data_IF_943910939231
#
_entry.id   IF_943910939231
#
_cell.length_a   1.000
_cell.length_b   1.000
_cell.length_c   1.000
_cell.angle_alpha   90.00
_cell.angle_beta   90.00
_cell.angle_gamma   90.00
#
_symmetry.space_group_name_H-M   'P 1'
#
loop_
_entity.id
_entity.type
_entity.pdbx_description
1 polymer ?
#
# COMPACT_ATOMS: atom_id res chain seq x y z
N UNK A 1 -4.48 -6.12 -12.35
CA UNK A 1 -4.84 -5.94 -13.54
C UNK A 1 -3.71 -6.44 -14.42
N UNK A 2 -3.84 -6.86 -15.53
CA UNK A 2 -3.54 -7.67 -16.82
C UNK A 2 -2.15 -6.97 -17.25
N UNK A 3 -2.77 -5.74 -17.32
CA UNK A 3 -1.74 -4.63 -17.88
C UNK A 3 -0.62 -4.21 -17.67
N UNK A 4 -0.89 -4.01 -16.05
CA UNK A 4 0.10 -3.88 -14.84
C UNK A 4 0.95 -4.68 -14.92
N UNK A 5 0.88 -6.06 -14.80
CA UNK A 5 1.70 -6.79 -14.92
C UNK A 5 2.33 -7.21 -16.04
N UNK A 6 2.11 -6.93 -16.78
CA UNK A 6 2.36 -6.97 -18.51
C UNK A 6 3.98 -6.29 -18.34
N UNK A 7 3.04 -4.97 -18.28
CA UNK A 7 4.39 -3.67 -18.35
C UNK A 7 5.26 -4.61 -17.40
N UNK A 8 5.16 -4.45 -16.09
CA UNK A 8 5.60 -4.32 -15.32
C UNK A 8 7.02 -5.60 -15.67
N UNK A 9 6.23 -6.79 -16.47
CA UNK A 9 7.34 -7.83 -16.78
C UNK A 9 8.27 -7.16 -17.42
N UNK A 10 7.76 -6.36 -18.76
CA UNK A 10 8.18 -5.76 -19.64
C UNK A 10 9.64 -5.20 -19.31
N UNK A 11 9.43 -4.57 -17.91
CA UNK A 11 10.79 -3.80 -17.51
C UNK A 11 12.03 -4.69 -17.13
N UNK A 12 11.64 -5.64 -17.84
CA UNK A 12 13.05 -6.39 -17.75
C UNK A 12 12.90 -7.33 -16.20
N UNK A 13 12.59 -7.09 -14.82
CA UNK A 13 12.50 -7.79 -14.17
C UNK A 13 11.25 -8.72 -13.91
N UNK A 14 11.25 -9.76 -13.18
CA UNK A 14 10.10 -10.30 -12.54
C UNK A 14 9.34 -9.45 -11.91
N UNK A 15 7.96 -9.81 -11.52
CA UNK A 15 7.18 -9.33 -10.93
C UNK A 15 6.77 -10.11 -9.01
N UNK A 16 7.00 -9.68 -8.37
CA UNK A 16 6.89 -10.22 -7.36
C UNK A 16 5.77 -9.71 -6.54
N UNK A 17 4.80 -10.43 -6.26
CA UNK A 17 3.25 -10.27 -5.67
C UNK A 17 3.44 -10.85 -3.91
N UNK A 18 2.83 -9.98 -3.11
CA UNK A 18 3.12 -10.59 -2.24
C UNK A 18 1.46 -10.00 -1.24
N UNK A 19 1.00 -10.50 -1.03
CA UNK A 19 -0.18 -10.44 -0.59
C UNK A 19 -0.48 -9.78 0.90
N UNK A 20 -1.25 -8.72 1.18
CA UNK A 20 -1.00 -8.22 2.61
C UNK A 20 -2.66 -8.05 2.77
N UNK A 21 -2.65 -7.41 4.52
CA UNK A 21 -3.71 -7.19 4.58
C UNK A 21 -3.54 -6.56 6.41
N UNK A 22 -4.52 -5.74 6.51
CA UNK A 22 -3.90 -4.52 8.18
C UNK A 22 -5.66 -4.44 8.27
N UNK A 23 -5.27 -3.59 9.56
CA UNK A 23 -6.79 -3.30 10.11
C UNK A 23 -6.30 -2.38 11.06
N UNK A 24 -6.34 -0.79 10.53
CA UNK A 24 -6.32 0.38 11.36
C UNK A 24 -7.36 0.45 12.15
N UNK A 25 -7.22 0.87 13.47
CA UNK A 25 -8.71 1.25 14.33
C UNK A 25 -7.90 1.95 15.47
N UNK A 26 -9.21 2.47 16.02
CA UNK A 26 -8.35 3.62 16.91
C UNK A 26 -9.30 5.27 16.40
N UNK A 27 -7.99 6.55 17.46
CA UNK A 27 -7.85 7.36 17.18
C UNK A 27 -7.25 7.93 15.82
N UNK A 28 -7.60 8.79 15.26
CA UNK A 28 -6.99 9.65 13.70
C UNK A 28 -5.35 9.63 13.79
N UNK A 29 -4.47 9.52 13.21
CA UNK A 29 -3.29 9.22 13.06
C UNK A 29 -2.86 7.78 13.47
N UNK A 30 -3.50 6.96 13.85
CA UNK A 30 -3.26 5.76 13.71
C UNK A 30 -2.42 4.95 12.80
N UNK A 31 -1.24 4.16 12.68
CA UNK A 31 -1.65 3.48 11.42
C UNK A 31 -0.82 2.05 11.71
N UNK A 32 -0.95 1.17 10.58
CA UNK A 32 -0.81 -0.18 10.51
C UNK A 32 0.25 -0.88 9.78
N UNK A 33 1.65 -1.42 10.37
CA UNK A 33 2.67 -2.09 9.63
C UNK A 33 1.55 -2.76 8.43
N UNK A 34 1.34 -2.66 7.16
CA UNK A 34 1.27 -3.99 6.41
C UNK A 34 2.73 -4.75 5.86
N UNK A 35 3.47 -4.14 5.45
CA UNK A 35 4.86 -5.02 5.19
C UNK A 35 6.27 -4.48 5.17
N UNK A 36 7.05 -4.64 5.08
CA UNK A 36 8.48 -4.11 5.03
C UNK A 36 9.25 -4.35 3.54
N UNK A 37 9.78 -3.59 2.81
CA UNK A 37 10.05 -3.62 1.68
C UNK A 37 11.80 -3.32 1.57
N UNK A 38 12.65 -4.04 1.63
CA UNK A 38 14.25 -4.20 1.63
C UNK A 38 14.54 -4.16 0.09
N UNK A 39 14.87 -3.44 -0.28
CA UNK A 39 15.87 -2.93 -1.72
C UNK A 39 17.49 -3.15 -2.01
N UNK A 40 18.00 -4.04 -2.32
CA UNK A 40 18.87 -4.18 -2.10
C UNK A 40 19.82 -2.74 -2.73
N UNK A 41 21.11 -2.51 -1.43
CA UNK A 41 22.06 -1.54 -2.27
C UNK A 41 22.46 -1.51 -3.28
N UNK A 42 22.38 -0.48 -4.02
CA UNK A 42 22.50 0.26 -5.63
C UNK A 42 21.60 -0.02 -6.65
N UNK A 43 20.39 -0.42 -5.68
CA UNK A 43 18.97 -0.87 -6.43
C UNK A 43 17.97 0.24 -6.54
N UNK A 44 17.01 0.02 -7.20
CA UNK A 44 15.67 1.00 -6.96
C UNK A 44 15.05 -0.01 -7.95
N UNK A 45 13.38 0.05 -7.20
CA UNK A 45 12.61 -1.13 -7.23
C UNK A 45 11.34 0.00 -7.51
N UNK A 46 10.43 -0.07 -8.21
CA UNK A 46 8.99 0.03 -8.39
C UNK A 46 8.27 -0.85 -7.66
N UNK A 47 7.22 -0.38 -6.87
CA UNK A 47 6.65 -0.59 -5.74
C UNK A 47 5.23 -0.11 -6.04
N UNK A 48 4.08 -1.05 -6.01
CA UNK A 48 3.01 -0.52 -5.92
C UNK A 48 1.66 -1.24 -5.32
N UNK A 49 1.11 -1.13 -4.65
CA UNK A 49 -0.13 -1.00 -3.33
C UNK A 49 -1.33 -1.22 -3.93
N UNK A 50 -1.96 -1.93 -4.41
CA UNK A 50 -3.20 -2.37 -5.01
C UNK A 50 -4.19 -3.19 -4.01
N UNK A 51 -5.73 -2.48 -3.77
CA UNK A 51 -6.15 -3.29 -3.08
C UNK A 51 -7.28 -2.65 -2.65
N UNK A 52 -8.23 -3.04 -1.69
CA UNK A 52 -10.03 -2.72 -1.29
C UNK A 52 -9.70 -1.96 0.25
N UNK A 53 -10.39 -1.11 0.65
CA UNK A 53 -10.49 -0.49 1.58
C UNK A 53 -12.05 -0.77 2.20
N UNK A 54 -12.21 -1.26 3.69
CA UNK A 54 -13.81 -1.62 3.56
C UNK A 54 -13.87 -0.73 5.40
N UNK A 55 -14.56 0.45 5.82
CA UNK A 55 -14.78 0.73 7.04
C UNK A 55 -15.93 0.09 7.53
N UNK A 56 -15.63 0.07 9.15
CA UNK A 56 -16.41 -0.82 10.03
C UNK A 56 -16.80 0.31 11.28
N UNK A 57 -17.93 0.83 11.41
CA UNK A 57 -18.31 1.51 13.06
C UNK A 57 -18.84 2.65 11.91
N UNK A 58 -19.64 3.60 12.87
CA UNK A 58 -19.89 4.87 12.85
C UNK A 58 -18.18 5.95 12.62
N UNK A 59 -18.31 6.42 11.49
CA UNK A 59 -17.80 7.82 11.13
C UNK A 59 -17.95 8.28 9.80
N UNK A 60 -17.69 9.48 10.37
CA UNK A 60 -17.55 10.82 8.63
C UNK A 60 -16.64 9.73 7.65
N UNK A 61 -17.47 10.64 6.64
CA UNK A 61 -16.77 10.22 5.25
C UNK A 61 -15.44 10.34 5.05
N UNK A 62 -14.46 10.06 5.73
CA UNK A 62 -12.77 10.08 5.51
C UNK A 62 -12.24 8.63 4.86
N UNK A 63 -11.07 8.63 4.22
CA UNK A 63 -10.75 7.46 3.85
C UNK A 63 -9.25 7.05 4.16
N UNK A 64 -8.56 5.85 4.81
CA UNK A 64 -7.49 5.76 4.59
C UNK A 64 -6.76 6.00 3.83
N UNK A 65 -5.36 6.45 4.06
CA UNK A 65 -3.99 6.49 2.93
C UNK A 65 -3.79 4.83 3.07
N UNK A 66 -2.94 4.65 2.11
CA UNK A 66 -1.93 3.67 1.58
C UNK A 66 -0.55 4.74 1.46
N UNK A 67 0.47 3.98 2.74
CA UNK A 67 1.76 5.20 2.70
C UNK A 67 2.91 4.04 1.80
N UNK A 68 3.68 4.29 1.25
CA UNK A 68 4.71 3.81 0.61
C UNK A 68 5.92 4.89 1.08
N UNK A 69 6.70 4.11 2.16
CA UNK A 69 7.26 5.56 2.96
C UNK A 69 7.07 6.88 3.61
N UNK A 70 7.40 7.65 2.49
CA UNK A 70 6.22 9.23 2.56
C UNK A 70 5.48 9.49 1.29
N UNK A 71 5.36 8.29 0.47
CA UNK A 71 4.37 8.49 -0.26
C UNK A 71 2.75 7.84 -0.02
N UNK A 72 2.37 8.84 -0.07
CA UNK A 72 0.71 8.56 0.44
C UNK A 72 -0.05 8.80 -0.44
N UNK A 73 -1.72 8.10 -0.60
CA UNK A 73 -2.35 7.65 -1.51
C UNK A 73 -3.64 7.27 -0.70
N UNK A 74 -5.06 8.63 -0.35
CA UNK A 74 -5.67 8.44 -0.07
C UNK A 74 -7.25 7.68 -1.14
N UNK A 75 -7.76 6.59 -0.50
CA UNK A 75 -8.64 6.31 -1.63
C UNK A 75 -10.25 5.50 -0.49
N UNK A 76 -11.09 5.69 -1.59
CA UNK A 76 -12.44 4.67 -1.02
C UNK A 76 -12.84 4.05 -1.36
N UNK A 77 -12.69 2.49 -1.33
CA UNK A 77 -13.23 1.20 -2.14
C UNK A 77 -12.39 0.62 -2.57
N UNK A 78 -11.84 0.68 -4.11
CA UNK A 78 -10.66 0.08 -4.56
C UNK A 78 -9.86 0.95 -5.03
N UNK A 79 -8.27 0.75 -4.79
CA UNK A 79 -7.34 1.65 -4.90
C UNK A 79 -5.98 1.53 -4.19
N UNK A 80 -4.75 2.09 -4.84
CA UNK A 80 -3.89 2.08 -4.22
C UNK A 80 -2.44 3.19 -4.57
N UNK A 81 -1.17 2.65 -4.19
CA UNK A 81 -0.24 3.89 -4.31
C UNK A 81 0.60 3.27 -5.12
N UNK A 82 1.77 3.82 -5.48
CA UNK A 82 3.24 3.39 -6.31
C UNK A 82 4.28 4.75 -5.91
N UNK A 83 5.26 3.87 -6.25
CA UNK A 83 6.42 4.98 -5.95
C UNK A 83 7.24 3.87 -5.86
N UNK A 84 8.54 4.90 -6.74
CA UNK A 84 10.23 3.95 -6.96
C UNK A 84 10.86 4.01 -5.16
N UNK A 85 11.16 3.29 -5.04
CA UNK A 85 11.76 3.24 -3.57
C UNK A 85 13.08 2.71 -3.65
N UNK A 86 14.15 3.03 -2.72
CA UNK A 86 15.49 2.74 -2.45
C UNK A 86 15.97 2.15 -0.72
N UNK A 87 16.58 1.35 -0.56
CA UNK A 87 17.04 1.05 0.34
C UNK A 87 15.43 0.30 1.42
N UNK A 88 15.57 0.36 2.71
CA UNK A 88 13.76 -0.03 3.42
C UNK A 88 13.11 1.03 3.45
N UNK A 89 12.02 0.34 3.29
CA UNK A 89 10.53 1.19 3.23
C UNK A 89 9.74 0.61 3.92
N UNK A 90 8.95 1.13 4.50
CA UNK A 90 7.91 0.54 4.91
C UNK A 90 6.27 0.87 4.13
N UNK A 91 5.73 -0.46 4.35
CA UNK A 91 4.01 0.27 3.76
C UNK A 91 3.20 0.13 4.51
N UNK A 92 2.22 0.96 5.25
CA UNK A 92 1.10 1.27 6.39
C UNK A 92 0.22 1.48 5.70
N UNK A 93 -0.63 1.06 6.58
CA UNK A 93 -2.36 1.90 6.08
C UNK A 93 -2.43 2.72 7.40
N UNK A 94 -2.84 4.11 7.30
CA UNK A 94 -3.06 4.81 8.19
C UNK A 94 -4.39 5.42 8.46
N UNK A 95 -5.13 5.57 9.40
CA UNK A 95 -6.50 6.22 9.42
C UNK A 95 -6.41 7.53 9.92
N UNK A 96 -7.47 8.08 9.24
CA UNK A 96 -7.50 9.77 8.92
C UNK A 96 -7.82 10.49 9.82
N UNK A 97 -9.07 9.64 10.35
CA UNK A 97 -10.10 10.29 10.97
C UNK A 97 -10.90 9.65 11.47
N UNK A 98 -11.22 10.20 13.36
CA UNK A 98 -12.42 9.33 13.71
C UNK A 98 -12.45 8.34 14.67
N UNK A 99 -13.17 7.86 15.31
CA UNK A 99 -13.21 6.38 16.41
C UNK A 99 -13.86 5.31 14.78
N UNK A 100 -13.02 4.57 14.13
CA UNK A 100 -13.88 3.42 13.58
C UNK A 100 -12.60 1.81 12.88
N UNK A 101 -12.98 1.15 12.34
CA UNK A 101 -11.80 0.53 11.84
C UNK A 101 -11.85 0.60 10.43
N UNK A 102 -10.62 0.81 9.37
CA UNK A 102 -10.63 0.64 8.49
C UNK A 102 -9.98 -0.60 8.11
N UNK A 103 -9.86 -1.66 7.19
CA UNK A 103 -9.68 -2.93 6.65
C UNK A 103 -8.76 -2.60 5.37
N UNK A 104 -7.98 -3.53 4.98
CA UNK A 104 -7.37 -3.17 3.97
C UNK A 104 -7.03 -4.84 3.37
N UNK A 105 -7.14 -5.28 2.70
CA UNK A 105 -6.82 -6.52 2.15
C UNK A 105 -6.21 -6.02 0.47
N UNK A 106 -5.26 -6.37 0.15
CA UNK A 106 -4.14 -6.41 -0.80
C UNK A 106 -3.22 -6.84 -1.63
N UNK A 107 -2.80 -6.74 -2.57
CA UNK A 107 -1.49 -7.04 -2.91
C UNK A 107 0.21 -6.01 -3.14
N UNK A 108 0.75 -6.52 -2.98
CA UNK A 108 2.40 -5.36 -3.24
C UNK A 108 2.74 -5.78 -4.42
N UNK A 109 3.03 -4.95 -5.28
CA UNK A 109 4.05 -5.53 -6.45
C UNK A 109 5.23 -5.31 -6.61
N UNK A 110 6.27 -5.60 -6.53
CA UNK A 110 7.60 -5.36 -6.69
C UNK A 110 8.38 -5.86 -7.76
N UNK A 111 9.18 -4.61 -8.34
CA UNK A 111 10.00 -5.30 -9.75
C UNK A 111 11.15 -4.12 -9.72
N UNK A 112 12.14 -4.72 -9.79
CA UNK A 112 13.62 -4.05 -10.01
C UNK A 112 13.38 -3.22 -11.18
N UNK A 113 13.96 -1.76 -11.33
CA UNK A 113 14.34 -1.47 -12.21
C UNK A 113 15.62 -1.02 -12.63
#
# INVERSE_FOLDING_TARGET
>A
MAITSELIGKLGGGVEETPVSGEASGNSGTSTLLTTITVPEGKTWLVAVIGTTTAAGSGLASYPDIAIGNTRAAFNGVGGASALVTGTVKIRLHRNFGLRSDLFTGTVYTVEM
#
